data_IF_576253350816
#
_entry.id   IF_576253350816
#
_cell.length_a   1.000
_cell.length_b   1.000
_cell.length_c   1.000
_cell.angle_alpha   90.00
_cell.angle_beta   90.00
_cell.angle_gamma   90.00
#
_symmetry.space_group_name_H-M   'P 1'
#
loop_
_entity.id
_entity.type
_entity.pdbx_description
1 polymer ?
#
# COMPACT_ATOMS: atom_id res chain seq x y z
N UNK A 1 -23.86 -11.20 52.90
CA UNK A 1 -24.07 -9.74 52.40
C UNK A 1 -23.42 -9.85 51.66
N UNK A 2 -24.07 -9.72 50.47
CA UNK A 2 -23.81 -8.89 49.31
C UNK A 2 -23.98 -7.43 48.56
N UNK A 3 -23.33 -6.96 48.96
CA UNK A 3 -23.29 -5.27 47.89
C UNK A 3 -23.68 -5.16 46.54
N UNK A 4 -24.60 -4.71 45.71
CA UNK A 4 -25.00 -4.63 45.32
C UNK A 4 -24.36 -3.03 44.64
N UNK A 5 -23.80 -3.26 43.35
CA UNK A 5 -23.62 -2.22 42.48
C UNK A 5 -24.65 -1.29 42.07
N UNK A 6 -24.58 0.33 42.31
CA UNK A 6 -25.78 1.35 42.12
C UNK A 6 -25.41 1.38 40.79
N UNK A 7 -27.33 1.06 40.49
CA UNK A 7 -27.20 1.46 38.91
C UNK A 7 -26.71 3.54 38.67
N UNK A 8 -26.30 3.68 37.57
CA UNK A 8 -26.47 4.87 36.84
C UNK A 8 -27.67 5.11 36.40
N UNK A 9 -28.25 6.49 36.61
CA UNK A 9 -29.48 7.13 36.46
C UNK A 9 -28.92 7.25 34.97
N UNK A 10 -29.78 6.51 33.92
CA UNK A 10 -30.31 6.87 32.65
C UNK A 10 -30.81 8.14 32.45
N UNK A 11 -29.65 8.81 31.14
CA UNK A 11 -30.21 10.26 31.05
C UNK A 11 -31.76 9.74 30.24
N UNK A 12 -32.25 10.52 31.25
CA UNK A 12 -33.87 10.83 30.86
C UNK A 12 -34.46 11.35 29.40
N UNK A 13 -35.03 10.56 28.62
CA UNK A 13 -35.75 10.91 27.47
C UNK A 13 -36.20 12.76 27.48
N UNK A 14 -35.66 13.21 26.88
CA UNK A 14 -35.85 14.88 27.22
C UNK A 14 -36.73 15.38 25.45
N UNK A 15 -38.00 15.44 25.82
CA UNK A 15 -38.57 16.44 24.79
C UNK A 15 -37.62 16.38 23.34
N UNK A 16 -38.74 16.06 22.19
CA UNK A 16 -38.94 16.86 20.80
C UNK A 16 -38.56 18.51 21.26
N UNK A 17 -38.11 18.46 20.14
CA UNK A 17 -37.80 20.16 19.27
C UNK A 17 -36.44 20.52 19.03
N UNK A 18 -36.48 19.61 18.19
CA UNK A 18 -35.64 20.10 16.70
C UNK A 18 -36.20 21.40 15.61
N UNK A 19 -36.03 22.24 16.36
CA UNK A 19 -36.21 23.98 15.90
C UNK A 19 -35.56 23.31 13.92
N UNK A 20 -37.14 23.58 13.53
CA UNK A 20 -37.16 23.79 12.18
C UNK A 20 -36.90 25.21 11.81
N UNK A 21 -35.67 25.16 11.83
CA UNK A 21 -35.06 26.83 11.80
C UNK A 21 -35.11 26.75 10.32
N UNK A 22 -36.04 27.44 9.75
CA UNK A 22 -36.48 27.81 8.18
C UNK A 22 -35.05 28.26 7.55
N UNK A 23 -34.54 28.02 6.33
CA UNK A 23 -33.19 28.68 6.41
C UNK A 23 -33.18 30.34 6.23
N UNK A 24 -32.38 30.60 6.39
CA UNK A 24 -32.47 32.36 6.85
C UNK A 24 -32.56 32.76 5.07
N UNK A 25 -33.61 33.47 5.54
CA UNK A 25 -34.32 34.14 3.83
C UNK A 25 -32.94 35.69 3.67
N UNK A 26 -31.62 34.80 2.50
CA UNK A 26 -30.61 35.74 2.16
C UNK A 26 -31.53 35.79 0.76
N UNK A 27 -31.56 37.28 0.20
CA UNK A 27 -31.72 38.02 -0.54
C UNK A 27 -31.00 37.16 -2.05
N UNK A 28 -30.91 36.94 -3.04
CA UNK A 28 -30.59 36.28 -4.61
C UNK A 28 -29.85 36.89 -4.54
N UNK A 29 -29.41 38.01 -4.40
CA UNK A 29 -27.74 39.25 -4.43
C UNK A 29 -27.03 38.60 -3.64
N UNK A 30 -26.99 38.44 -2.17
CA UNK A 30 -26.19 37.96 -1.23
C UNK A 30 -25.80 36.62 -1.55
N UNK A 31 -26.86 35.95 -2.07
CA UNK A 31 -26.72 34.02 -2.11
C UNK A 31 -25.34 33.95 -3.53
N UNK A 32 -25.98 34.89 -4.21
CA UNK A 32 -24.72 35.02 -5.68
C UNK A 32 -23.70 35.22 -5.38
N UNK A 33 -23.38 36.78 -4.65
CA UNK A 33 -21.91 37.09 -4.16
C UNK A 33 -21.25 36.09 -3.21
N UNK A 34 -21.81 35.72 -2.01
CA UNK A 34 -21.17 33.91 -1.67
C UNK A 34 -21.42 32.72 -2.33
N UNK A 35 -21.97 32.82 -3.58
CA UNK A 35 -21.84 31.74 -4.21
C UNK A 35 -20.21 32.33 -5.28
N UNK A 36 -20.25 33.19 -5.56
CA UNK A 36 -18.60 34.00 -6.54
C UNK A 36 -17.89 33.89 -5.40
N UNK A 37 -18.15 34.42 -3.99
CA UNK A 37 -16.51 34.17 -2.62
C UNK A 37 -16.18 32.75 -3.00
N UNK A 38 -17.21 31.63 -3.13
CA UNK A 38 -16.55 30.43 -2.59
C UNK A 38 -15.78 30.19 -3.94
N UNK A 39 -16.33 30.30 -4.89
CA UNK A 39 -15.74 29.81 -6.18
C UNK A 39 -14.39 30.16 -6.38
N UNK A 40 -14.58 31.53 -5.71
CA UNK A 40 -13.24 32.18 -5.58
C UNK A 40 -11.62 31.49 -5.06
N UNK A 41 -12.36 31.02 -3.59
CA UNK A 41 -11.72 30.89 -2.45
C UNK A 41 -10.91 28.66 -2.71
N UNK A 42 -12.65 28.03 -3.40
CA UNK A 42 -12.13 26.98 -3.62
C UNK A 42 -11.08 26.94 -5.15
N UNK A 43 -10.86 28.38 -5.99
CA UNK A 43 -9.98 28.25 -6.88
C UNK A 43 -8.38 28.33 -6.20
N UNK A 44 -8.65 29.14 -5.26
CA UNK A 44 -7.38 29.74 -4.56
C UNK A 44 -6.70 28.43 -3.93
N UNK A 45 -7.42 27.75 -3.21
CA UNK A 45 -7.20 26.25 -2.51
C UNK A 45 -6.46 25.65 -2.99
N UNK A 46 -7.24 25.71 -5.03
CA UNK A 46 -6.34 24.76 -5.04
C UNK A 46 -5.32 25.35 -6.20
N UNK A 47 -4.71 26.07 -6.29
CA UNK A 47 -3.63 26.55 -6.31
C UNK A 47 -2.90 26.38 -5.43
N UNK A 48 -3.39 26.94 -4.34
CA UNK A 48 -1.88 26.51 -3.35
C UNK A 48 -1.79 25.26 -3.00
N UNK A 49 -2.73 23.77 -2.87
CA UNK A 49 -2.50 22.81 -3.12
C UNK A 49 -1.33 22.54 -4.43
N UNK A 50 -1.09 22.85 -5.14
CA UNK A 50 -0.19 22.95 -6.39
C UNK A 50 1.07 23.23 -6.40
N UNK A 51 0.85 24.52 -5.77
CA UNK A 51 2.28 24.58 -5.19
C UNK A 51 2.71 24.21 -4.09
N UNK A 52 2.11 24.12 -2.77
CA UNK A 52 2.33 22.83 -1.66
C UNK A 52 3.34 21.56 -2.30
N UNK A 53 2.16 20.95 -3.50
CA UNK A 53 2.69 19.78 -4.20
C UNK A 53 4.47 19.96 -5.00
N UNK A 54 4.54 21.50 -5.42
CA UNK A 54 5.57 21.42 -6.14
C UNK A 54 7.09 21.52 -5.38
N UNK A 55 6.65 22.41 -4.06
CA UNK A 55 7.30 22.67 -2.97
C UNK A 55 7.71 21.16 -2.60
N UNK A 56 7.04 20.31 -2.46
CA UNK A 56 7.55 18.88 -1.47
C UNK A 56 8.43 17.99 -2.75
N UNK A 57 7.89 18.24 -3.91
CA UNK A 57 8.99 17.80 -4.91
C UNK A 57 10.31 18.22 -4.80
N UNK A 58 10.52 19.99 -4.87
CA UNK A 58 11.67 20.34 -4.66
C UNK A 58 12.47 19.93 -3.44
N UNK A 59 11.82 20.46 -2.38
CA UNK A 59 12.32 19.55 -1.07
C UNK A 59 13.01 18.31 -1.28
N UNK A 60 12.16 17.18 -1.96
CA UNK A 60 12.53 15.69 -1.67
C UNK A 60 14.06 15.95 -3.03
N UNK A 61 14.07 16.61 -4.02
CA UNK A 61 15.20 16.98 -4.86
C UNK A 61 16.37 17.50 -4.16
N UNK A 62 16.37 18.99 -3.57
CA UNK A 62 17.24 18.57 -2.36
C UNK A 62 18.09 18.11 -1.64
N UNK A 63 17.16 16.81 -0.92
CA UNK A 63 17.53 16.09 -0.40
C UNK A 63 18.45 14.80 -0.74
N UNK A 64 17.49 15.00 -1.60
CA UNK A 64 18.56 13.70 -2.70
C UNK A 64 19.79 14.07 -3.14
N UNK A 65 19.93 15.98 -3.87
CA UNK A 65 20.89 15.96 -4.44
C UNK A 65 22.53 16.29 -3.14
N UNK A 66 21.91 16.68 -1.50
CA UNK A 66 22.50 16.93 -0.31
C UNK A 66 22.85 15.43 0.00
N UNK A 67 21.90 14.69 0.18
CA UNK A 67 22.45 13.17 0.04
C UNK A 67 23.62 12.50 -0.78
N UNK A 68 23.55 13.24 -1.95
CA UNK A 68 24.52 12.82 -3.54
C UNK A 68 25.69 13.54 -2.90
N UNK A 69 25.77 14.49 -2.05
CA UNK A 69 26.87 14.82 -1.95
C UNK A 69 27.76 14.74 -0.72
N UNK A 70 26.24 14.45 0.54
CA UNK A 70 27.40 13.52 1.81
C UNK A 70 27.88 12.43 1.17
N UNK A 71 27.26 11.57 0.11
CA UNK A 71 28.14 9.91 0.01
C UNK A 71 29.22 10.31 -1.39
N UNK A 72 29.50 11.04 -1.67
CA UNK A 72 31.06 11.49 -2.55
C UNK A 72 31.76 11.50 -1.10
N UNK A 73 33.03 11.22 -1.87
CA UNK A 73 34.00 11.04 -1.24
C UNK A 73 34.45 12.23 -0.57
N UNK A 74 34.92 12.58 0.77
CA UNK A 74 35.79 13.81 1.25
C UNK A 74 36.54 15.01 -0.12
N UNK A 75 36.59 15.62 -0.80
CA UNK A 75 37.16 16.34 -1.87
C UNK A 75 38.54 16.19 -1.43
N UNK A 76 39.18 16.35 -0.36
CA UNK A 76 40.54 15.95 -0.19
C UNK A 76 40.91 14.78 -1.01
N UNK A 77 40.08 13.51 -0.43
CA UNK A 77 40.50 12.15 -1.43
C UNK A 77 40.27 11.98 -2.91
N UNK A 78 39.34 13.00 -3.43
CA UNK A 78 39.55 13.16 -4.77
C UNK A 78 40.51 14.03 -5.54
N UNK A 79 40.90 14.76 -4.37
CA UNK A 79 41.86 15.58 -4.81
C UNK A 79 43.46 14.95 -4.90
N UNK A 80 43.41 14.02 -3.70
CA UNK A 80 44.54 13.29 -3.68
C UNK A 80 44.98 12.06 -4.88
N UNK A 81 43.65 11.42 -5.37
CA UNK A 81 43.20 10.64 -6.98
C UNK A 81 43.48 11.25 -8.20
N UNK A 82 42.84 12.86 -8.29
CA UNK A 82 43.36 13.34 -9.29
C UNK A 82 44.74 13.68 -9.54
N UNK A 83 45.52 14.51 -8.42
CA UNK A 83 46.94 14.58 -8.48
C UNK A 83 47.80 13.27 -8.68
N UNK A 84 47.31 11.67 -8.27
CA UNK A 84 48.13 10.74 -8.72
C UNK A 84 47.91 10.67 -9.82
N UNK A 85 46.65 11.07 -10.71
CA UNK A 85 46.67 10.59 -12.17
C UNK A 85 47.24 11.58 -13.13
N UNK A 86 47.26 12.86 -12.31
CA UNK A 86 47.93 14.07 -13.07
C UNK A 86 49.74 13.42 -12.94
N UNK A 87 49.88 12.89 -12.12
CA UNK A 87 51.54 12.58 -11.85
C UNK A 87 51.51 11.05 -12.91
N UNK A 88 50.88 10.01 -12.91
CA UNK A 88 50.75 9.13 -14.16
C UNK A 88 51.18 9.61 -15.30
N UNK A 89 50.13 10.64 -16.12
CA UNK A 89 49.94 11.59 -17.09
C UNK A 89 51.20 12.36 -17.36
N UNK A 90 52.47 12.62 -16.90
CA UNK A 90 53.59 12.64 -16.72
C UNK A 90 54.80 11.73 -17.27
N UNK A 91 54.46 10.33 -16.76
CA UNK A 91 55.23 9.36 -17.04
C UNK A 91 55.33 8.22 -18.22
N UNK A 92 54.44 8.69 -18.99
CA UNK A 92 53.83 7.96 -19.90
C UNK A 92 53.22 8.29 -21.37
N UNK A 93 54.42 8.67 -22.33
CA UNK A 93 54.42 8.43 -23.46
C UNK A 93 55.23 7.61 -23.93
N UNK A 94 54.17 6.24 -24.80
CA UNK A 94 54.81 6.61 -25.87
C UNK A 94 53.24 6.25 -27.07
N UNK A 95 53.80 6.38 -28.48
CA UNK A 95 52.26 6.45 -29.48
C UNK A 95 52.11 4.75 -29.91
N UNK A 96 51.12 4.23 -30.02
CA UNK A 96 51.48 2.65 -30.78
C UNK A 96 49.54 2.62 -31.03
N UNK A 97 49.43 2.90 -32.61
CA UNK A 97 47.72 2.51 -33.05
C UNK A 97 48.02 0.90 -33.03
N UNK A 98 46.97 0.13 -32.77
CA UNK A 98 47.05 -1.22 -33.24
C UNK A 98 45.94 -1.42 -33.10
N UNK A 99 44.77 -1.58 -34.28
CA UNK A 99 43.68 -2.29 -34.63
C UNK A 99 43.82 -3.47 -34.68
N UNK A 100 42.58 -4.21 -33.54
CA UNK A 100 42.08 -4.85 -33.42
C UNK A 100 40.86 -5.50 -33.83
N UNK A 101 40.66 -6.14 -34.84
CA UNK A 101 39.42 -6.60 -35.40
C UNK A 101 38.28 -7.51 -34.86
N UNK A 102 37.35 -7.22 -34.04
CA UNK A 102 37.11 -8.03 -33.41
C UNK A 102 35.72 -8.87 -34.77
N UNK A 103 35.77 -9.76 -34.88
CA UNK A 103 35.26 -10.85 -35.43
C UNK A 103 34.10 -11.64 -35.02
N UNK A 104 32.81 -11.17 -35.44
CA UNK A 104 31.71 -12.20 -34.74
C UNK A 104 31.87 -13.56 -34.82
N UNK A 105 31.60 -14.27 -33.80
CA UNK A 105 31.22 -15.45 -34.29
C UNK A 105 29.47 -15.90 -33.22
N UNK A 106 28.52 -15.76 -33.86
CA UNK A 106 27.42 -16.49 -33.34
C UNK A 106 27.13 -17.64 -33.09
N UNK A 107 27.45 -18.34 -31.75
CA UNK A 107 26.80 -19.58 -31.55
C UNK A 107 25.83 -19.53 -30.97
N UNK A 108 24.34 -19.64 -31.03
CA UNK A 108 23.26 -20.19 -29.98
C UNK A 108 23.48 -21.46 -29.18
N UNK A 109 23.32 -21.55 -28.29
CA UNK A 109 23.56 -22.72 -27.35
C UNK A 109 22.69 -22.60 -26.17
N UNK A 110 21.30 -23.02 -26.33
CA UNK A 110 20.58 -22.58 -24.69
C UNK A 110 21.09 -23.43 -23.45
N UNK A 111 21.36 -22.89 -22.50
CA UNK A 111 22.44 -23.88 -21.70
C UNK A 111 21.33 -22.94 -20.20
N UNK A 112 20.17 -23.71 -20.10
CA UNK A 112 19.27 -22.84 -18.94
C UNK A 112 20.53 -23.18 -17.20
N UNK A 113 20.64 -22.31 -16.95
CA UNK A 113 20.31 -22.71 -14.82
C UNK A 113 19.69 -21.94 -14.11
N UNK A 114 18.88 -23.09 -13.47
CA UNK A 114 19.29 -23.32 -12.41
C UNK A 114 19.38 -22.50 -11.31
N UNK A 115 18.13 -21.98 -10.67
CA UNK A 115 18.20 -21.41 -9.06
C UNK A 115 18.81 -20.02 -8.67
N UNK A 116 17.82 -19.41 -8.44
CA UNK A 116 17.87 -18.07 -7.97
C UNK A 116 18.66 -18.45 -6.25
N UNK A 117 19.80 -18.04 -6.32
CA UNK A 117 20.80 -18.02 -5.04
C UNK A 117 20.47 -16.70 -4.74
N UNK A 118 20.06 -16.06 -3.11
CA UNK A 118 20.09 -15.28 -2.70
C UNK A 118 21.59 -14.91 -3.10
N UNK A 119 21.71 -13.52 -3.73
CA UNK A 119 22.91 -12.88 -3.56
C UNK A 119 22.69 -11.94 -2.49
N UNK A 120 22.98 -12.59 -1.21
CA UNK A 120 23.68 -12.15 -0.41
C UNK A 120 24.95 -11.38 -0.44
N UNK A 121 24.57 -10.02 -0.65
CA UNK A 121 25.78 -9.03 -0.98
C UNK A 121 26.21 -9.04 0.85
N UNK A 122 27.29 -9.56 0.56
CA UNK A 122 28.19 -9.78 2.10
C UNK A 122 28.93 -7.81 2.33
N UNK A 123 28.03 -7.32 2.64
CA UNK A 123 28.39 -6.05 3.09
C UNK A 123 29.69 -6.19 4.29
N UNK A 124 30.25 -5.51 4.63
CA UNK A 124 31.41 -5.38 5.38
C UNK A 124 31.03 -5.41 6.76
N UNK A 125 30.91 -6.10 7.62
CA UNK A 125 30.52 -6.61 8.80
C UNK A 125 30.24 -5.34 9.81
N UNK A 126 28.81 -4.44 9.93
CA UNK A 126 28.77 -3.61 11.00
C UNK A 126 28.64 -4.09 11.54
N UNK A 127 29.29 -3.88 13.05
CA UNK A 127 28.81 -4.55 14.21
C UNK A 127 27.48 -4.27 14.81
N UNK A 128 25.92 -4.49 14.59
CA UNK A 128 25.08 -3.86 15.03
C UNK A 128 23.84 -4.59 14.79
N UNK A 129 23.03 -5.12 15.87
CA UNK A 129 22.11 -5.80 15.37
C UNK A 129 20.76 -4.04 15.68
N UNK A 130 20.20 -3.55 14.42
CA UNK A 130 19.28 -3.14 15.37
C UNK A 130 17.57 -3.40 15.26
N UNK A 131 16.95 -3.39 16.57
CA UNK A 131 16.06 -3.83 16.59
C UNK A 131 15.09 -2.73 16.63
N UNK A 132 14.53 -2.06 15.34
CA UNK A 132 13.59 -1.23 15.51
C UNK A 132 11.96 -1.80 16.39
N UNK A 133 12.53 -0.80 17.51
CA UNK A 133 10.89 -1.23 18.03
C UNK A 133 9.84 0.00 17.39
N UNK A 134 8.62 -0.27 17.40
CA UNK A 134 7.77 0.52 17.33
C UNK A 134 7.30 1.11 18.44
N UNK A 135 6.78 2.10 19.24
CA UNK A 135 6.19 2.89 20.44
C UNK A 135 5.06 3.00 19.93
N UNK A 136 4.26 2.45 21.45
CA UNK A 136 2.96 2.03 21.62
C UNK A 136 1.75 2.57 21.06
N UNK A 137 1.92 3.66 19.87
CA UNK A 137 0.42 4.12 19.40
C UNK A 137 -0.42 3.41 18.52
N UNK A 138 0.56 2.19 18.47
CA UNK A 138 -0.48 1.04 17.66
C UNK A 138 -1.82 0.88 18.17
N UNK A 139 -2.26 0.85 19.30
CA UNK A 139 -3.45 0.61 19.81
C UNK A 139 -4.64 0.74 19.46
N UNK A 140 -4.61 2.53 19.02
CA UNK A 140 -5.53 3.35 18.27
C UNK A 140 -5.48 3.41 16.79
N UNK A 141 -4.23 2.94 16.24
CA UNK A 141 -4.01 2.78 14.56
C UNK A 141 -4.57 1.48 14.45
N UNK A 142 -4.37 0.52 15.51
CA UNK A 142 -4.62 -0.98 15.44
C UNK A 142 -6.35 -1.57 15.65
N UNK A 143 -6.89 -0.40 16.61
CA UNK A 143 -8.28 -0.83 15.79
C UNK A 143 -9.08 0.23 15.08
N UNK A 144 -8.66 1.48 14.62
CA UNK A 144 -8.75 1.95 13.32
C UNK A 144 -8.63 0.70 12.42
N UNK A 145 -7.48 0.28 11.68
CA UNK A 145 -7.02 -0.78 11.35
C UNK A 145 -8.41 -2.04 11.43
N UNK A 146 -8.41 -2.67 12.15
CA UNK A 146 -9.06 -3.65 12.42
C UNK A 146 -10.89 -3.13 12.10
N UNK A 147 -11.43 -2.40 12.51
CA UNK A 147 -12.38 -1.94 12.13
C UNK A 147 -12.64 -1.26 10.64
N UNK A 148 -11.51 -1.29 10.12
CA UNK A 148 -11.49 -0.80 8.40
C UNK A 148 -11.78 -2.25 7.78
N UNK A 149 -10.28 -3.08 8.02
CA UNK A 149 -10.77 -4.46 7.71
C UNK A 149 -11.71 -5.28 7.84
N UNK A 150 -12.50 -5.52 8.85
CA UNK A 150 -13.52 -5.61 9.08
C UNK A 150 -15.21 -5.04 8.21
N UNK A 151 -15.15 -3.91 8.44
CA UNK A 151 -15.62 -3.16 7.54
C UNK A 151 -15.60 -3.50 5.48
N UNK A 152 -14.40 -3.83 5.30
CA UNK A 152 -13.98 -4.10 4.22
C UNK A 152 -14.50 -6.04 3.90
N UNK A 153 -14.22 -6.47 5.04
CA UNK A 153 -14.93 -7.77 5.11
C UNK A 153 -16.54 -8.16 4.84
N UNK A 154 -17.10 -6.92 5.66
CA UNK A 154 -18.43 -7.19 5.92
C UNK A 154 -18.71 -6.91 4.17
N UNK A 155 -18.43 -5.76 3.84
CA UNK A 155 -18.92 -5.14 2.29
C UNK A 155 -18.25 -6.24 1.20
N UNK A 156 -17.12 -6.44 1.12
CA UNK A 156 -16.27 -7.51 -0.13
C UNK A 156 -16.15 -8.88 0.35
N UNK A 157 -16.49 -9.60 1.08
CA UNK A 157 -16.17 -10.92 1.70
C UNK A 157 -17.54 -11.54 2.62
N UNK A 158 -18.29 -10.64 3.04
CA UNK A 158 -19.70 -11.20 3.66
C UNK A 158 -20.61 -12.41 3.36
N UNK A 159 -21.92 -12.79 4.43
CA UNK A 159 -22.29 -14.10 3.91
C UNK A 159 -23.28 -14.09 2.64
N UNK A 160 -22.95 -12.63 1.72
CA UNK A 160 -24.01 -12.56 0.48
C UNK A 160 -23.00 -12.41 -0.39
N UNK A 161 -21.82 -11.89 -0.58
CA UNK A 161 -20.88 -11.97 -1.50
C UNK A 161 -19.86 -13.09 -2.28
N UNK A 162 -19.91 -14.04 -3.39
CA UNK A 162 -19.25 -14.67 -3.78
C UNK A 162 -18.06 -15.06 -3.63
N UNK A 163 -17.04 -13.61 -2.81
CA UNK A 163 -15.78 -13.56 -3.37
C UNK A 163 -14.94 -13.79 -1.84
N UNK A 164 -14.10 -14.43 -2.47
CA UNK A 164 -13.07 -15.14 -1.18
C UNK A 164 -11.82 -14.30 -1.39
N UNK A 165 -11.67 -14.37 -0.48
CA UNK A 165 -10.15 -13.34 0.38
C UNK A 165 -8.88 -14.01 -0.26
N UNK A 166 -8.07 -12.82 -0.72
CA UNK A 166 -6.60 -13.31 -1.40
C UNK A 166 -5.89 -14.50 -0.33
N UNK A 167 -5.39 -14.11 0.52
CA UNK A 167 -5.24 -15.09 1.61
C UNK A 167 -5.54 -16.33 1.49
N UNK A 168 -6.91 -16.60 1.34
CA UNK A 168 -7.37 -18.20 1.04
C UNK A 168 -7.84 -18.68 -0.32
N UNK A 169 -7.74 -18.03 -1.35
CA UNK A 169 -7.39 -18.22 -2.99
C UNK A 169 -6.08 -18.59 -3.05
N UNK A 170 -5.57 -17.90 -2.53
CA UNK A 170 -3.55 -18.10 -2.74
C UNK A 170 -3.20 -19.18 -1.79
N UNK A 171 -3.84 -19.97 -0.48
CA UNK A 171 -3.61 -20.18 0.29
C UNK A 171 -2.80 -21.90 -0.68
N UNK A 172 -2.46 -22.36 0.68
CA UNK A 172 -1.74 -23.75 0.16
C UNK A 172 -2.30 -24.99 -0.22
N UNK A 173 -3.73 -25.09 0.92
CA UNK A 173 -5.03 -25.66 1.00
C UNK A 173 -5.61 -25.35 -0.29
N UNK A 174 -5.76 -24.68 -0.91
CA UNK A 174 -6.58 -24.24 -2.59
C UNK A 174 -5.44 -24.57 -3.37
N UNK A 175 -4.32 -24.28 -3.56
CA UNK A 175 -3.44 -24.94 -4.14
C UNK A 175 -3.48 -26.51 -4.63
N UNK A 176 -3.19 -27.22 -3.01
CA UNK A 176 -3.17 -29.04 -3.35
C UNK A 176 -4.41 -29.47 -3.38
N UNK A 177 -5.67 -28.65 -3.38
CA UNK A 177 -6.73 -29.09 -3.67
C UNK A 177 -6.73 -29.79 -4.78
N UNK A 178 -7.52 -31.01 -5.36
CA UNK A 178 -7.90 -31.50 -7.09
C UNK A 178 -8.89 -30.52 -7.61
N UNK A 179 -9.73 -29.14 -6.81
CA UNK A 179 -10.58 -28.67 -7.40
C UNK A 179 -10.17 -27.66 -6.76
N UNK A 180 -10.08 -26.38 -7.93
CA UNK A 180 -9.50 -25.18 -7.24
C UNK A 180 -10.63 -24.27 -7.12
N UNK A 181 -10.70 -23.75 -6.06
CA UNK A 181 -11.64 -23.06 -5.52
C UNK A 181 -11.65 -21.35 -6.21
N UNK A 182 -12.59 -20.81 -6.43
CA UNK A 182 -12.16 -19.89 -7.53
C UNK A 182 -12.30 -18.12 -6.44
N UNK A 183 -11.76 -17.48 -7.24
CA UNK A 183 -11.76 -15.89 -6.40
C UNK A 183 -12.87 -15.48 -6.53
N UNK A 184 -14.11 -15.41 -7.82
CA UNK A 184 -15.20 -15.14 -7.17
C UNK A 184 -16.34 -16.34 -7.78
N UNK A 185 -17.19 -16.43 -6.94
CA UNK A 185 -17.99 -17.43 -7.77
C UNK A 185 -19.63 -16.88 -8.25
N UNK A 186 -19.88 -17.11 -9.28
CA UNK A 186 -21.36 -15.96 -9.95
C UNK A 186 -22.50 -16.98 -9.58
N UNK A 187 -22.48 -18.26 -9.31
CA UNK A 187 -23.56 -18.64 -8.61
C UNK A 187 -23.47 -19.99 -7.09
N UNK A 188 -24.36 -19.78 -6.27
CA UNK A 188 -24.14 -19.79 -5.08
C UNK A 188 -24.44 -21.59 -5.47
N UNK A 189 -23.10 -22.39 -4.70
CA UNK A 189 -23.18 -23.14 -5.19
C UNK A 189 -24.06 -24.60 -4.14
N UNK A 190 -24.51 -23.90 -3.43
CA UNK A 190 -25.14 -24.31 -1.88
C UNK A 190 -27.06 -24.26 -2.60
N UNK A 191 -27.25 -23.50 -3.48
CA UNK A 191 -28.12 -22.99 -4.21
C UNK A 191 -29.33 -24.49 -4.25
N UNK A 192 -28.48 -25.86 -5.30
CA UNK A 192 -29.29 -27.16 -5.42
C UNK A 192 -29.17 -27.51 -4.45
N UNK A 193 -28.38 -27.75 -3.52
CA UNK A 193 -28.32 -28.81 -2.09
C UNK A 193 -29.65 -29.13 -1.79
N UNK A 194 -30.29 -27.85 -0.74
CA UNK A 194 -31.20 -27.64 -0.20
C UNK A 194 -32.47 -28.64 -0.89
N UNK A 195 -32.66 -28.26 -2.39
CA UNK A 195 -33.64 -29.15 -3.13
C UNK A 195 -33.28 -30.03 -3.32
N UNK A 196 -32.00 -30.87 -3.64
CA UNK A 196 -31.69 -32.41 -3.65
C UNK A 196 -31.76 -33.00 -2.20
N UNK A 197 -31.95 -32.77 -1.37
CA UNK A 197 -32.09 -33.24 -0.15
C UNK A 197 -33.45 -33.37 0.34
N UNK A 198 -34.15 -32.26 0.16
CA UNK A 198 -35.35 -32.12 -0.07
C UNK A 198 -35.75 -33.55 -0.58
N UNK A 199 -35.60 -33.81 -2.39
CA UNK A 199 -35.81 -34.26 -2.68
C UNK A 199 -35.52 -35.89 -3.00
N UNK A 200 -34.12 -36.33 -1.89
CA UNK A 200 -33.89 -37.47 -1.22
C UNK A 200 -35.03 -37.68 -0.21
N UNK A 201 -35.07 -36.80 0.52
CA UNK A 201 -36.01 -37.25 1.53
C UNK A 201 -37.26 -37.68 1.18
N UNK A 202 -37.66 -37.23 0.67
CA UNK A 202 -39.18 -36.89 -0.26
C UNK A 202 -39.21 -38.58 -1.13
N UNK A 203 -38.13 -38.76 -1.88
CA UNK A 203 -37.65 -40.28 -2.14
C UNK A 203 -38.09 -41.34 -1.26
N UNK A 204 -36.78 -41.12 -0.30
CA UNK A 204 -36.61 -42.12 1.52
C UNK A 204 -38.37 -42.19 1.88
N UNK A 205 -38.95 -41.41 1.96
CA UNK A 205 -40.43 -41.60 2.35
C UNK A 205 -41.66 -42.39 1.82
N UNK A 206 -41.22 -42.27 0.46
CA UNK A 206 -41.95 -43.05 -1.06
C UNK A 206 -41.90 -44.26 -0.62
N UNK A 207 -40.71 -45.25 -0.33
CA UNK A 207 -40.11 -46.15 -0.67
C UNK A 207 -40.31 -46.95 0.67
N UNK A 208 -40.75 -45.94 2.36
CA UNK A 208 -41.27 -46.77 2.94
C UNK A 208 -42.76 -47.17 3.26
#
# INVERSE_FOLDING_TARGET
KRRAPAALPSPASSSEDEADEAPEEVSFGVAREAAEAERKLVGEAARRHRELLKEKRRRHQELFAEQKKRRLLPEAVLQELQELQELQDVSTRPKGKAKLKCRRRKERGARVPARYRDLHLSLPRTKGNYTAVCLKDHSATGLHQQLAKDFLNAQLYGPHTNRVQANEFFSLANKKDPVKKAAVQFVDKSWGQDKKEKAARFKKRWLA
#
